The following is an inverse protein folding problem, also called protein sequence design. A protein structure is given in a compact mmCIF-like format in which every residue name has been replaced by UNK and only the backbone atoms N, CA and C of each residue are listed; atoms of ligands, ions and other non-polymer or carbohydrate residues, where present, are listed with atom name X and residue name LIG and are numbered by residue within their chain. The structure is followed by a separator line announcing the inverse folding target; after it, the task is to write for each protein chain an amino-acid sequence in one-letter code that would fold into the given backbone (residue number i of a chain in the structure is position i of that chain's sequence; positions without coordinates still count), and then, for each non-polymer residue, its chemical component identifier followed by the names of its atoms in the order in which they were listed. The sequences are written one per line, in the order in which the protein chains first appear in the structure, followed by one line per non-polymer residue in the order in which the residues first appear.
data_IF_639506058706
#
_entry.id   IF_639506058706
#
_cell.length_a   1.000
_cell.length_b   1.000
_cell.length_c   1.000
_cell.angle_alpha   90.00
_cell.angle_beta   90.00
_cell.angle_gamma   90.00
#
_symmetry.space_group_name_H-M   'P 1'
#
loop_
_entity.id
_entity.type
_entity.pdbx_description
1 polymer ?
#
# COMPACT_ATOMS: atom_id res chain seq x y z
N UNK A 1 -21.56 6.83 23.62
CA UNK A 1 -20.61 6.36 23.70
C UNK A 1 -19.95 6.66 22.74
N UNK A 2 -18.70 7.60 22.80
CA UNK A 2 -18.07 8.48 21.81
C UNK A 2 -16.19 7.15 21.37
N UNK A 3 -16.25 6.78 20.45
CA UNK A 3 -15.03 6.01 20.18
C UNK A 3 -14.59 6.95 19.81
N UNK A 4 -13.15 7.12 20.93
CA UNK A 4 -11.83 7.86 21.03
C UNK A 4 -11.18 7.09 20.11
N UNK A 5 -10.99 8.07 19.05
CA UNK A 5 -10.18 7.26 18.09
C UNK A 5 -8.64 8.77 17.80
N UNK A 6 -7.66 7.81 18.67
CA UNK A 6 -6.53 8.83 19.43
C UNK A 6 -6.12 9.19 17.40
N UNK A 7 -5.94 10.34 17.13
CA UNK A 7 -5.43 11.33 15.75
C UNK A 7 -4.01 11.34 15.65
N UNK A 8 -3.07 10.96 17.17
CA UNK A 8 -1.84 11.21 17.03
C UNK A 8 -0.73 9.67 16.34
N UNK A 9 -1.77 8.77 16.45
CA UNK A 9 -1.06 7.14 15.17
C UNK A 9 -0.62 7.93 13.75
N UNK A 10 0.95 7.57 13.65
CA UNK A 10 1.04 7.77 12.30
C UNK A 10 0.54 6.80 11.60
N UNK A 11 -0.09 7.99 9.89
CA UNK A 11 -1.18 7.10 9.35
C UNK A 11 0.29 6.00 8.42
N UNK A 12 0.04 5.12 9.34
CA UNK A 12 1.13 3.99 8.40
C UNK A 12 0.78 3.68 6.50
N UNK A 13 1.58 3.68 5.81
CA UNK A 13 1.70 3.56 4.46
C UNK A 13 1.11 2.06 4.29
N UNK A 14 -0.18 2.07 4.28
CA UNK A 14 -0.55 0.65 4.48
C UNK A 14 -0.53 0.05 2.54
N UNK A 15 0.29 0.43 2.20
CA UNK A 15 0.08 0.41 0.12
C UNK A 15 1.62 -0.30 -0.08
N UNK A 16 2.35 -0.62 0.64
CA UNK A 16 3.86 -0.96 -0.13
C UNK A 16 3.72 -2.98 -0.29
N UNK A 17 3.82 -3.31 0.85
CA UNK A 17 4.00 -5.15 0.60
C UNK A 17 2.71 -5.35 -0.02
N UNK A 18 1.58 -5.29 -0.11
CA UNK A 18 0.19 -6.09 -0.60
C UNK A 18 0.93 -5.05 -2.51
N UNK A 19 1.06 -3.86 -2.76
CA UNK A 19 1.68 -3.71 -3.95
C UNK A 19 2.74 -4.30 -4.39
N UNK A 20 3.31 -5.06 -3.99
CA UNK A 20 5.04 -5.63 -4.64
C UNK A 20 4.47 -6.89 -4.81
N UNK A 21 3.83 -7.40 -3.46
CA UNK A 21 3.01 -8.79 -3.89
C UNK A 21 2.33 -9.05 -5.19
N UNK A 22 1.44 -7.56 -5.29
CA UNK A 22 0.73 -7.85 -6.82
C UNK A 22 2.20 -8.09 -7.77
N UNK A 23 2.65 -6.72 -7.36
CA UNK A 23 3.72 -6.38 -8.82
C UNK A 23 4.50 -7.82 -9.03
N UNK A 24 4.92 -8.62 -8.26
CA UNK A 24 5.83 -9.50 -8.20
C UNK A 24 5.04 -11.11 -8.63
N UNK A 25 3.36 -11.24 -8.28
CA UNK A 25 3.24 -12.42 -8.06
C UNK A 25 2.02 -12.06 -9.02
N UNK A 26 1.97 -11.45 -9.67
CA UNK A 26 0.11 -10.69 -10.33
C UNK A 26 -0.47 -11.81 -11.10
N UNK A 27 0.37 -12.88 -11.90
CA UNK A 27 -0.26 -14.00 -12.48
C UNK A 27 -1.28 -14.83 -11.35
N UNK A 28 -0.66 -15.20 -10.67
CA UNK A 28 -0.99 -15.87 -9.24
C UNK A 28 -2.06 -15.40 -8.46
N UNK A 29 -1.86 -13.46 -8.35
CA UNK A 29 -3.30 -12.94 -8.03
C UNK A 29 -4.13 -13.10 -8.84
N UNK A 30 -4.65 -12.79 -9.81
CA UNK A 30 -5.80 -13.45 -11.22
C UNK A 30 -5.77 -14.60 -11.19
N UNK A 31 -5.40 -15.64 -10.75
CA UNK A 31 -5.34 -16.95 -11.29
C UNK A 31 -6.56 -17.21 -9.44
N UNK A 32 -6.13 -16.82 -8.69
CA UNK A 32 -6.48 -16.85 -7.29
C UNK A 32 -8.18 -16.06 -6.64
N UNK A 33 -7.80 -15.22 -7.49
CA UNK A 33 -9.56 -13.99 -7.17
C UNK A 33 -10.17 -13.59 -8.31
N UNK A 34 -9.71 -13.59 -9.39
CA UNK A 34 -10.22 -13.34 -10.69
C UNK A 34 -10.09 -14.81 -11.98
N UNK A 35 -10.35 -15.78 -11.87
CA UNK A 35 -10.19 -16.73 -12.71
C UNK A 35 -10.14 -16.89 -14.34
N UNK A 36 -11.30 -15.70 -14.28
CA UNK A 36 -12.08 -15.46 -15.52
C UNK A 36 -11.04 -14.59 -16.51
N UNK A 37 -10.45 -13.23 -15.46
CA UNK A 37 -9.41 -12.85 -15.90
C UNK A 37 -7.93 -13.19 -16.22
N UNK A 38 -7.57 -13.93 -15.74
CA UNK A 38 -6.40 -14.75 -15.63
C UNK A 38 -6.53 -15.81 -16.70
N UNK A 39 -7.60 -16.41 -17.10
CA UNK A 39 -8.12 -17.26 -18.21
C UNK A 39 -7.64 -16.28 -19.73
N UNK A 40 -7.84 -15.49 -19.53
CA UNK A 40 -7.95 -14.29 -20.72
C UNK A 40 -7.08 -13.97 -21.16
N UNK A 41 -6.09 -13.43 -20.25
CA UNK A 41 -4.45 -13.01 -20.38
C UNK A 41 -3.41 -14.00 -21.20
N UNK A 42 -3.18 -13.84 -22.25
CA UNK A 42 -1.86 -14.53 -22.57
C UNK A 42 -0.71 -14.22 -21.87
N UNK A 43 -0.12 -15.38 -21.12
CA UNK A 43 0.66 -14.97 -20.19
C UNK A 43 2.48 -15.36 -20.81
N UNK A 44 2.39 -15.55 -21.77
CA UNK A 44 3.72 -16.21 -23.14
C UNK A 44 4.31 -14.46 -23.18
N UNK A 45 3.05 -13.61 -23.65
CA UNK A 45 3.70 -12.44 -24.06
C UNK A 45 3.95 -11.42 -22.68
N UNK A 46 4.02 -11.45 -21.62
CA UNK A 46 3.90 -10.79 -20.15
C UNK A 46 3.12 -9.69 -19.81
N UNK A 47 3.64 -8.98 -19.33
CA UNK A 47 2.68 -8.21 -18.71
C UNK A 47 3.51 -6.94 -18.42
N UNK A 48 2.96 -5.44 -17.87
CA UNK A 48 4.03 -4.42 -18.07
C UNK A 48 2.67 -3.54 -16.96
N UNK A 49 3.54 -3.29 -15.90
CA UNK A 49 2.45 -1.66 -14.64
C UNK A 49 2.89 -0.63 -15.27
N UNK A 50 2.24 -0.10 -15.07
CA UNK A 50 1.87 1.57 -15.66
C UNK A 50 1.21 2.35 -14.37
N UNK A 51 1.91 1.95 -12.98
CA UNK A 51 1.43 2.94 -11.72
C UNK A 51 1.96 4.23 -12.17
N UNK A 52 2.83 5.15 -12.55
CA UNK A 52 3.17 6.08 -12.61
C UNK A 52 1.74 7.27 -13.97
N UNK A 53 1.57 6.41 -14.57
CA UNK A 53 0.58 6.56 -15.56
C UNK A 53 -0.72 6.43 -14.28
N UNK A 54 -1.27 5.61 -14.43
CA UNK A 54 -2.47 6.03 -13.40
C UNK A 54 -2.44 6.97 -12.38
N UNK A 55 -0.92 7.29 -11.21
CA UNK A 55 -1.26 8.39 -10.63
C UNK A 55 -1.42 9.88 -11.44
N UNK A 56 -0.88 9.79 -12.50
CA UNK A 56 -1.31 11.06 -13.23
C UNK A 56 -2.84 10.97 -13.96
N UNK A 57 -3.51 9.69 -14.27
CA UNK A 57 -4.94 9.95 -14.82
C UNK A 57 -5.80 10.12 -13.31
N UNK A 58 -5.49 9.80 -12.02
CA UNK A 58 -6.06 10.11 -11.03
C UNK A 58 -5.58 11.45 -10.04
N UNK A 59 -4.30 11.91 -10.39
CA UNK A 59 -3.91 13.05 -9.43
C UNK A 59 -5.16 14.55 -9.60
N UNK A 60 -5.61 14.60 -11.25
CA UNK A 60 -7.39 15.42 -11.07
C UNK A 60 -8.46 15.19 -10.33
N UNK A 61 -8.43 13.97 -9.68
CA UNK A 61 -9.31 13.82 -8.61
C UNK A 61 -9.29 14.12 -7.39
N UNK A 62 -9.53 15.18 -6.95
CA UNK A 62 -9.61 15.74 -4.97
C UNK A 62 -10.09 14.43 -4.45
N UNK A 63 -9.57 12.91 -4.54
CA UNK A 63 -10.08 11.92 -3.74
C UNK A 63 -8.95 11.60 -2.95
N UNK A 64 -8.64 12.08 -1.88
CA UNK A 64 -7.05 11.61 -1.01
C UNK A 64 -6.49 10.43 -1.23
N UNK A 65 -5.50 10.36 -1.02
CA UNK A 65 -4.24 9.16 -0.99
C UNK A 65 -5.09 8.17 -0.43
N UNK A 66 -5.90 7.12 -0.71
CA UNK A 66 -5.79 5.44 -0.57
C UNK A 66 -5.85 4.63 -0.99
N UNK A 67 -4.96 3.23 -0.73
CA UNK A 67 -5.01 2.28 -1.06
C UNK A 67 -4.02 1.61 -2.62
N UNK A 68 -3.92 0.17 -3.04
CA UNK A 68 -3.61 -0.54 -4.04
C UNK A 68 -4.21 -0.55 -4.94
N UNK A 69 -3.83 0.84 -5.81
CA UNK A 69 -3.88 1.28 -7.39
C UNK A 69 -3.04 1.02 -8.16
N UNK A 70 -3.24 -0.78 -8.72
CA UNK A 70 -2.65 -1.04 -9.87
C UNK A 70 -2.92 -1.04 -10.96
N UNK A 71 -2.02 -0.52 -12.06
CA UNK A 71 -2.70 -0.47 -13.74
C UNK A 71 -1.48 -1.54 -14.63
N UNK A 72 -2.50 -2.55 -14.89
CA UNK A 72 -1.50 -3.45 -15.86
C UNK A 72 -1.75 -3.48 -17.16
N UNK A 73 -0.66 -3.59 -18.21
CA UNK A 73 -0.72 -3.28 -19.81
C UNK A 73 -0.75 -5.32 -19.69
N UNK A 74 -1.85 -5.76 -20.38
CA UNK A 74 -1.78 -7.03 -20.85
C UNK A 74 -2.24 -7.56 -22.08
N UNK A 75 -1.53 -8.36 -22.74
CA UNK A 75 -2.36 -9.01 -23.71
C UNK A 75 -3.96 -10.00 -23.56
N UNK A 76 -4.22 -10.20 -24.68
CA UNK A 76 -5.65 -11.08 -24.68
C UNK A 76 -5.15 -12.45 -25.62
N UNK A 77 -5.73 -13.88 -25.59
CA UNK A 77 -5.63 -14.68 -26.07
C UNK A 77 -6.65 -14.44 -27.41
N UNK A 78 -7.70 -14.05 -27.59
CA UNK A 78 -8.63 -13.52 -28.41
C UNK A 78 -8.86 -11.90 -28.48
N UNK A 79 -9.07 -11.38 -29.89
CA UNK A 79 -9.46 -10.03 -29.75
C UNK A 79 -9.20 -8.76 -30.47
N UNK A 80 -9.81 -7.78 -31.47
CA UNK A 80 -9.24 -6.84 -32.46
C UNK A 80 -8.23 -5.95 -32.07
N UNK A 81 -8.12 -5.95 -30.71
CA UNK A 81 -7.03 -5.26 -29.90
C UNK A 81 -6.51 -6.33 -29.09
N UNK A 82 -4.83 -6.69 -29.03
CA UNK A 82 -4.56 -7.50 -28.21
C UNK A 82 -3.62 -6.60 -27.03
N UNK A 83 -3.68 -5.60 -26.67
CA UNK A 83 -3.77 -5.01 -25.52
C UNK A 83 -4.72 -4.31 -24.88
N UNK A 84 -4.86 -4.62 -23.68
CA UNK A 84 -5.94 -4.46 -22.97
C UNK A 84 -5.19 -4.15 -21.32
N UNK A 85 -5.65 -2.65 -20.40
CA UNK A 85 -5.64 -2.82 -19.52
C UNK A 85 -6.74 -3.54 -18.07
N UNK A 86 -5.78 -3.78 -17.16
CA UNK A 86 -6.53 -4.34 -15.87
C UNK A 86 -6.18 -3.21 -14.70
N UNK A 87 -7.16 -2.50 -14.68
CA UNK A 87 -7.01 -1.91 -12.99
C UNK A 87 -7.27 -2.77 -11.96
N UNK A 88 -6.82 -2.70 -10.62
CA UNK A 88 -6.52 -3.36 -9.61
C UNK A 88 -6.89 -2.14 -8.62
N UNK A 89 -8.39 -2.34 -7.93
CA UNK A 89 -8.68 -1.92 -6.35
C UNK A 89 -8.55 -2.63 -5.53
N UNK A 90 -7.56 -2.34 -4.27
CA UNK A 90 -7.87 -2.95 -3.44
C UNK A 90 -8.34 -2.12 -2.12
N UNK A 91 -9.27 -2.38 -1.25
CA UNK A 91 -10.29 -1.49 -0.60
C UNK A 91 -9.99 -2.27 1.19
N UNK A 92 -9.31 -1.38 2.09
CA UNK A 92 -9.01 -1.59 3.31
C UNK A 92 -10.37 -1.34 4.66
N UNK A 93 -11.21 -0.30 4.25
CA UNK A 93 -12.21 0.06 4.57
C UNK A 93 -13.15 -0.15 4.08
N UNK A 94 -14.49 0.75 4.62
CA UNK A 94 -16.51 0.63 3.68
C UNK A 94 -15.65 2.07 3.82
N UNK A 95 -16.29 2.39 2.45
CA UNK A 95 -16.27 3.86 1.65
C UNK A 95 -17.29 3.94 0.43
N UNK A 96 -18.39 4.64 1.20
CA UNK A 96 -19.47 5.24 0.51
C UNK A 96 -19.52 5.57 -1.22
N UNK A 97 -18.24 6.37 -1.55
CA UNK A 97 -17.65 6.87 -2.81
C UNK A 97 -16.87 5.72 -3.58
N UNK A 98 -16.68 4.74 -3.25
CA UNK A 98 -16.15 3.61 -3.74
C UNK A 98 -15.87 3.24 -5.46
N UNK A 99 -17.52 2.90 -5.26
CA UNK A 99 -18.40 2.26 -6.70
C UNK A 99 -17.87 3.55 -7.72
N UNK A 100 -18.23 4.74 -7.31
CA UNK A 100 -17.94 6.08 -8.08
C UNK A 100 -16.95 6.27 -8.50
N UNK A 101 -15.70 5.95 -7.91
CA UNK A 101 -14.64 6.31 -7.37
C UNK A 101 -14.00 5.56 -8.61
N UNK A 102 -14.22 3.98 -8.98
CA UNK A 102 -14.34 2.70 -9.84
C UNK A 102 -14.66 3.07 -10.98
N UNK A 103 -15.68 3.97 -11.23
CA UNK A 103 -16.50 4.19 -12.42
C UNK A 103 -15.45 5.52 -12.97
N UNK A 104 -15.25 6.54 -12.04
CA UNK A 104 -14.40 7.40 -12.75
C UNK A 104 -12.96 7.29 -12.85
N UNK A 105 -12.15 5.73 -12.38
CA UNK A 105 -11.27 5.42 -13.18
C UNK A 105 -11.16 5.33 -13.92
N UNK A 106 -11.86 4.24 -14.47
CA UNK A 106 -12.49 3.01 -15.74
C UNK A 106 -12.42 4.18 -16.78
N UNK A 107 -13.38 5.43 -16.52
CA UNK A 107 -13.94 6.13 -17.57
C UNK A 107 -12.47 7.22 -18.33
N UNK A 108 -11.40 7.82 -17.11
CA UNK A 108 -10.78 8.09 -17.68
C UNK A 108 -9.46 7.70 -18.23
N UNK A 109 -9.25 6.31 -17.74
CA UNK A 109 -8.11 5.54 -18.52
C UNK A 109 -8.90 5.19 -20.51
N UNK A 110 -9.91 4.78 -20.16
CA UNK A 110 -10.48 4.59 -21.23
C UNK A 110 -10.39 5.89 -22.25
N UNK A 111 -10.81 7.32 -21.78
CA UNK A 111 -11.02 8.09 -23.28
C UNK A 111 -8.97 8.17 -23.05
N UNK A 112 -8.20 7.86 -21.75
CA UNK A 112 -6.92 8.56 -22.10
C UNK A 112 -5.78 7.52 -23.06
N UNK A 113 -6.25 6.37 -22.94
CA UNK A 113 -5.53 4.99 -23.59
C UNK A 113 -6.49 4.79 -25.04
N UNK A 114 -8.20 5.25 -24.92
CA UNK A 114 -8.63 4.56 -26.23
C UNK A 114 -8.73 2.73 -26.13
N UNK A 115 -8.77 2.37 -25.58
CA UNK A 115 -8.67 0.74 -25.10
C UNK A 115 -9.56 0.50 -24.16
N UNK A 116 -10.09 -1.23 -23.92
CA UNK A 116 -11.15 -1.17 -23.22
C UNK A 116 -10.34 -1.67 -21.88
N UNK A 117 -10.63 -1.38 -20.73
CA UNK A 117 -9.95 -1.21 -19.17
C UNK A 117 -11.04 -2.62 -18.38
N UNK A 118 -10.42 -3.81 -17.70
CA UNK A 118 -10.90 -3.99 -16.94
C UNK A 118 -10.67 -3.58 -15.85
N UNK A 119 -11.86 -3.49 -14.87
CA UNK A 119 -11.05 -2.82 -13.41
C UNK A 119 -11.82 -4.14 -12.59
N UNK A 120 -11.34 -4.61 -11.51
CA UNK A 120 -11.30 -5.53 -10.84
C UNK A 120 -10.91 -4.92 -9.06
N UNK A 121 -12.13 -5.30 -8.10
CA UNK A 121 -11.65 -4.44 -6.87
C UNK A 121 -11.40 -6.07 -5.85
N UNK A 122 -10.79 -5.95 -4.80
CA UNK A 122 -10.64 -6.72 -3.68
C UNK A 122 -11.10 -6.04 -2.41
N UNK A 123 -11.95 -6.47 -1.43
CA UNK A 123 -12.34 -5.68 -0.30
C UNK A 123 -11.74 -6.69 0.96
N UNK A 124 -10.71 -5.86 1.74
CA UNK A 124 -10.10 -6.48 2.88
C UNK A 124 -10.79 -5.77 3.93
N UNK A 125 -12.28 -4.87 4.05
CA UNK A 125 -12.82 -4.52 5.01
C UNK A 125 -14.15 -5.48 5.93
N UNK A 126 -14.54 -5.35 6.84
CA UNK A 126 -15.24 -6.25 8.22
C UNK A 126 -16.47 -6.33 7.73
N UNK A 127 -17.19 -5.42 6.50
CA UNK A 127 -18.28 -5.61 6.56
C UNK A 127 -19.16 -7.21 5.23
N UNK A 128 -19.92 -7.95 5.87
CA UNK A 128 -20.63 -8.89 5.14
C UNK A 128 -21.42 -8.60 3.82
N UNK A 129 -22.10 -7.36 4.42
CA UNK A 129 -23.03 -6.24 3.21
C UNK A 129 -22.73 -5.92 2.20
N UNK A 130 -21.53 -5.18 2.67
CA UNK A 130 -21.13 -4.05 1.56
C UNK A 130 -20.34 -4.44 0.41
N UNK A 131 -21.18 -4.05 -0.71
CA UNK A 131 -20.70 -5.19 -1.75
C UNK A 131 -20.55 -3.63 -3.05
N UNK A 132 -19.77 -2.74 -3.18
CA UNK A 132 -19.96 -2.09 -4.12
C UNK A 132 -19.60 -2.39 -5.92
N UNK A 133 -19.95 -3.51 -6.29
CA UNK A 133 -19.84 -4.14 -7.72
C UNK A 133 -19.94 -3.25 -8.82
N UNK A 134 -21.11 -2.53 -8.56
CA UNK A 134 -21.51 -1.15 -9.34
C UNK A 134 -21.91 0.15 -8.91
N UNK A 135 -21.61 0.98 -10.36
CA UNK A 135 -22.30 2.59 -10.00
C UNK A 135 -22.83 2.98 -11.26
N UNK A 136 -23.86 3.37 -11.28
CA UNK A 136 -24.95 3.42 -12.26
C UNK A 136 -25.75 5.11 -12.02
N UNK A 137 -26.09 5.94 -12.98
CA UNK A 137 -26.74 6.90 -12.75
C UNK A 137 -28.08 7.43 -14.28
N UNK A 138 -28.90 7.76 -14.07
CA UNK A 138 -29.85 8.06 -15.38
C UNK A 138 -29.92 9.76 -14.81
N UNK A 139 -29.83 10.10 -16.49
CA UNK A 139 -30.76 11.75 -16.23
C UNK A 139 -31.29 11.57 -17.42
N UNK A 140 -32.28 12.67 -17.76
CA UNK A 140 -33.14 12.99 -19.04
C UNK A 140 -33.36 11.66 -19.99
N UNK A 141 -33.46 10.22 -19.67
CA UNK A 141 -33.62 9.24 -20.46
C UNK A 141 -31.89 8.62 -21.10
N UNK A 142 -31.07 9.12 -20.65
CA UNK A 142 -29.44 9.16 -21.16
C UNK A 142 -29.42 7.88 -19.64
N UNK A 143 -28.80 6.94 -19.73
CA UNK A 143 -28.05 5.65 -18.50
C UNK A 143 -26.61 5.64 -18.94
N UNK A 144 -26.06 5.96 -17.28
CA UNK A 144 -24.26 5.06 -17.59
C UNK A 144 -24.71 4.48 -16.54
N UNK A 145 -23.57 3.25 -16.77
CA UNK A 145 -24.14 2.15 -15.55
C UNK A 145 -22.30 1.38 -16.11
N UNK A 146 -21.78 1.20 -14.81
CA UNK A 146 -20.86 0.50 -14.97
C UNK A 146 -20.71 -0.71 -13.99
N UNK A 147 -20.27 -2.22 -14.24
CA UNK A 147 -20.01 -3.77 -13.00
C UNK A 147 -18.78 -3.95 -13.30
N UNK A 148 -18.33 -4.30 -12.34
CA UNK A 148 -16.70 -5.02 -12.31
C UNK A 148 -17.01 -5.55 -11.07
N UNK A 149 -15.85 -7.08 -11.46
CA UNK A 149 -15.87 -8.55 -10.71
C UNK A 149 -15.18 -7.64 -9.06
N UNK A 150 -15.58 -7.85 -8.48
CA UNK A 150 -15.66 -7.82 -6.87
C UNK A 150 -15.46 -9.23 -6.12
N UNK A 151 -14.25 -9.46 -5.30
CA UNK A 151 -13.49 -10.24 -4.19
C UNK A 151 -13.52 -9.50 -2.57
N UNK A 152 -14.22 -10.42 -1.73
CA UNK A 152 -13.88 -10.17 -0.67
C UNK A 152 -13.83 -11.21 0.39
N UNK A 153 -12.52 -10.55 1.09
CA UNK A 153 -11.77 -11.62 1.34
C UNK A 153 -12.38 -12.14 2.62
N UNK A 154 -13.69 -11.65 3.56
CA UNK A 154 -13.97 -12.24 4.72
C UNK A 154 -14.80 -13.40 4.23
N UNK A 155 -14.95 -13.23 2.73
CA UNK A 155 -15.91 -15.04 2.39
C UNK A 155 -15.39 -16.27 2.40
N UNK A 156 -14.16 -15.81 2.55
CA UNK A 156 -12.99 -17.18 2.54
C UNK A 156 -12.59 -17.82 3.64
N UNK A 157 -13.28 -17.03 4.80
CA UNK A 157 -13.42 -17.09 6.37
C UNK A 157 -13.77 -18.85 6.51
N UNK A 158 -14.89 -19.20 5.97
CA UNK A 158 -15.41 -20.50 5.98
C UNK A 158 -14.24 -21.77 5.74
N UNK A 159 -13.06 -21.33 4.53
CA UNK A 159 -12.08 -21.95 4.06
C UNK A 159 -10.76 -22.11 4.60
N UNK A 160 -10.68 -21.47 5.86
CA UNK A 160 -8.73 -20.74 6.37
C UNK A 160 -8.55 -22.17 6.22
N UNK A 161 -8.69 -23.57 6.72
CA UNK A 161 -7.63 -24.07 7.02
C UNK A 161 -7.24 -24.81 5.19
N UNK A 162 -8.32 -24.59 4.58
CA UNK A 162 -8.25 -25.11 2.52
C UNK A 162 -6.78 -24.10 1.83
N UNK A 163 -7.26 -22.51 2.65
CA UNK A 163 -6.40 -21.73 2.24
C UNK A 163 -4.71 -21.99 2.66
N UNK A 164 -4.85 -22.39 3.97
CA UNK A 164 -3.31 -22.75 4.68
C UNK A 164 -2.62 -24.12 4.05
N UNK A 165 -3.46 -24.60 2.87
CA UNK A 165 -3.07 -25.82 2.03
C UNK A 165 -2.79 -25.84 0.49
N UNK A 166 -3.69 -24.12 0.61
CA UNK A 166 -3.65 -24.18 -1.30
C UNK A 166 -2.44 -23.21 -1.72
N UNK A 167 -1.68 -23.78 -2.36
CA UNK A 167 -0.06 -23.62 -3.01
C UNK A 167 -0.37 -22.10 -3.62
N UNK A 168 -1.41 -21.44 -3.94
CA UNK A 168 -1.73 -19.95 -4.82
C UNK A 168 -0.59 -19.08 -3.30
N UNK A 169 -0.10 -18.07 -3.45
CA UNK A 169 0.61 -17.15 -2.07
C UNK A 169 -0.40 -16.41 -2.10
N UNK A 170 -1.65 -16.29 -2.38
CA UNK A 170 -2.41 -15.43 -1.84
C UNK A 170 -3.50 -16.15 -1.39
N UNK A 171 -3.62 -17.33 -1.48
CA UNK A 171 -4.49 -18.41 -0.33
C UNK A 171 -3.85 -17.75 0.90
N UNK A 172 -2.59 -17.80 0.84
CA UNK A 172 -1.50 -17.30 2.20
C UNK A 172 -2.26 -16.22 2.68
N UNK A 173 -1.73 -15.01 1.64
CA UNK A 173 -2.05 -13.83 1.94
C UNK A 173 -3.66 -13.67 2.76
N UNK A 174 -4.51 -14.40 1.86
CA UNK A 174 -5.99 -14.01 2.36
C UNK A 174 -6.05 -15.04 3.79
N UNK A 175 -5.78 -15.65 4.15
CA UNK A 175 -5.50 -16.50 5.17
C UNK A 175 -4.70 -15.51 6.47
N UNK A 176 -3.61 -14.47 6.13
CA UNK A 176 -2.82 -13.94 6.72
C UNK A 176 -3.83 -12.81 7.42
N UNK A 177 -4.74 -12.10 6.55
CA UNK A 177 -5.40 -11.23 6.45
C UNK A 177 -6.91 -11.80 8.11
N UNK A 178 -7.59 -13.06 7.37
CA UNK A 178 -8.64 -13.79 8.39
C UNK A 178 -8.05 -13.85 9.61
N UNK A 179 -6.59 -13.92 9.81
CA UNK A 179 -6.08 -14.51 11.33
C UNK A 179 -5.90 -12.93 11.62
N UNK A 180 -5.60 -12.21 11.34
CA UNK A 180 -4.98 -10.97 11.44
C UNK A 180 -6.68 -10.30 12.19
N UNK A 181 -7.58 -10.49 11.80
CA UNK A 181 -8.82 -10.32 12.01
C UNK A 181 -9.37 -11.04 13.40
N UNK A 182 -9.07 -12.30 13.41
CA UNK A 182 -9.18 -13.38 14.35
C UNK A 182 -8.82 -12.75 15.48
N UNK A 183 -7.51 -12.69 15.54
CA UNK A 183 -6.84 -12.26 16.36
C UNK A 183 -6.16 -10.54 17.27
N UNK A 184 -7.40 -10.10 16.67
CA UNK A 184 -7.74 -8.68 17.11
C UNK A 184 -8.09 -8.71 18.67
N UNK A 185 -6.88 -8.04 19.62
CA UNK A 185 -7.02 -7.66 21.02
C UNK A 185 -6.31 -9.36 21.47
N UNK A 186 -5.62 -10.21 20.92
CA UNK A 186 -5.08 -11.31 21.64
C UNK A 186 -3.75 -11.21 20.83
N UNK A 187 -2.94 -10.87 21.41
CA UNK A 187 -1.50 -10.93 21.00
C UNK A 187 -0.52 -12.14 21.23
N UNK A 188 -1.07 -12.98 22.00
CA UNK A 188 -0.11 -14.65 22.02
C UNK A 188 -1.34 -15.14 20.86
N UNK A 189 -2.26 -15.27 20.70
CA UNK A 189 -2.76 -15.71 19.41
C UNK A 189 -2.79 -15.26 17.79
N UNK A 190 -2.15 -14.11 18.14
CA UNK A 190 -1.47 -13.77 16.86
C UNK A 190 -0.37 -13.71 16.69
N UNK A 191 0.41 -14.02 18.02
CA UNK A 191 2.10 -14.72 17.50
C UNK A 191 2.21 -15.96 17.27
N UNK A 192 1.15 -16.97 17.73
CA UNK A 192 0.69 -18.25 17.08
C UNK A 192 0.38 -18.51 15.72
N UNK A 193 -0.18 -17.50 15.39
CA UNK A 193 -0.70 -17.59 13.98
C UNK A 193 0.31 -17.27 13.02
N UNK A 194 1.05 -15.74 13.55
CA UNK A 194 1.83 -15.36 12.57
C UNK A 194 3.15 -16.16 12.30
N UNK A 195 4.18 -16.97 13.33
CA UNK A 195 4.46 -17.67 13.23
C UNK A 195 4.04 -19.58 12.97
N UNK A 196 3.02 -19.51 12.67
CA UNK A 196 2.31 -20.72 11.81
C UNK A 196 2.54 -20.35 10.30
N UNK A 197 1.94 -19.26 9.84
CA UNK A 197 2.10 -18.55 8.55
C UNK A 197 3.74 -18.36 7.99
N UNK A 198 4.94 -17.96 9.01
CA UNK A 198 5.65 -17.90 8.43
C UNK A 198 6.66 -19.05 8.30
N UNK A 199 6.14 -20.11 9.10
CA UNK A 199 6.54 -21.71 8.98
C UNK A 199 5.70 -22.32 7.58
N UNK A 200 5.15 -22.05 7.26
CA UNK A 200 4.80 -22.80 5.80
C UNK A 200 5.13 -21.74 4.70
N UNK A 201 5.46 -20.62 4.88
CA UNK A 201 6.61 -20.50 3.49
C UNK A 201 8.03 -21.10 3.32
N UNK A 202 8.55 -22.01 4.39
CA UNK A 202 9.56 -22.19 4.46
C UNK A 202 9.04 -23.84 3.64
N UNK A 203 7.94 -24.44 4.28
CA UNK A 203 7.38 -25.74 4.05
C UNK A 203 7.52 -26.13 2.63
N UNK A 204 6.81 -24.53 1.93
CA UNK A 204 6.07 -24.82 0.43
C UNK A 204 7.50 -24.84 -0.41
N UNK A 205 7.65 -25.78 -1.64
CA UNK A 205 8.84 -24.99 -2.45
C UNK A 205 8.42 -24.04 -3.26
N UNK A 206 8.72 -22.96 -2.69
CA UNK A 206 8.45 -21.92 -3.37
C UNK A 206 9.90 -21.09 -3.39
N UNK A 207 10.21 -20.10 -4.47
CA UNK A 207 11.54 -19.72 -4.35
C UNK A 207 11.96 -18.54 -3.23
N UNK A 208 13.07 -18.19 -3.36
CA UNK A 208 13.55 -16.35 -2.17
C UNK A 208 12.89 -15.51 -2.39
N UNK A 209 12.69 -15.01 -3.88
CA UNK A 209 11.72 -13.86 -3.99
C UNK A 209 10.59 -13.68 -3.14
N UNK A 210 9.58 -14.98 -3.67
CA UNK A 210 8.78 -15.25 -3.25
C UNK A 210 8.17 -15.48 -1.57
N UNK A 211 8.94 -16.01 -0.94
CA UNK A 211 9.12 -16.28 0.41
C UNK A 211 9.32 -15.02 1.32
N UNK A 212 10.76 -14.04 0.69
CA UNK A 212 10.17 -12.87 1.05
C UNK A 212 9.31 -11.73 0.87
N UNK A 213 8.76 -11.44 0.28
CA UNK A 213 7.25 -10.80 -0.41
C UNK A 213 6.64 -11.04 0.27
N UNK A 214 5.89 -12.52 0.42
CA UNK A 214 4.74 -12.71 1.21
C UNK A 214 4.77 -12.50 2.89
N UNK A 215 5.95 -13.11 2.81
CA UNK A 215 6.98 -12.67 4.48
C UNK A 215 6.58 -11.28 5.14
N UNK A 216 6.84 -10.16 4.12
CA UNK A 216 6.89 -8.79 4.51
C UNK A 216 5.53 -8.58 4.34
N UNK A 217 3.97 -9.35 3.68
CA UNK A 217 2.82 -8.67 3.89
C UNK A 217 2.61 -9.05 4.90
N UNK A 218 2.61 -10.22 5.14
CA UNK A 218 2.37 -10.89 6.60
C UNK A 218 2.79 -10.57 7.74
N UNK A 219 4.10 -9.62 7.97
CA UNK A 219 4.88 -8.96 8.79
C UNK A 219 4.16 -7.31 9.22
N UNK A 220 3.38 -6.60 7.89
CA UNK A 220 2.89 -5.79 8.25
C UNK A 220 1.34 -5.96 8.50
N UNK A 221 1.26 -7.34 7.97
CA UNK A 221 -0.66 -7.32 8.33
C UNK A 221 -0.78 -7.34 10.19
N UNK A 222 0.07 -8.34 10.50
CA UNK A 222 0.20 -9.36 11.62
C UNK A 222 1.27 -8.70 12.87
N UNK A 223 1.35 -7.24 12.83
CA UNK A 223 1.96 -6.44 14.24
C UNK A 223 2.04 -6.84 15.52
N UNK A 224 3.44 -7.15 15.88
CA UNK A 224 3.44 -7.85 17.45
C UNK A 224 3.71 -6.39 18.40
N UNK A 225 3.55 -7.14 19.67
CA UNK A 225 4.75 -6.48 20.43
C UNK A 225 6.43 -6.20 20.29
N UNK A 226 7.13 -5.47 20.75
CA UNK A 226 8.63 -5.27 20.43
C UNK A 226 9.28 -6.93 21.00
N UNK A 227 8.64 -7.20 22.32
CA UNK A 227 9.01 -8.58 23.00
C UNK A 227 8.82 -9.87 21.99
N UNK A 228 7.12 -9.75 21.57
CA UNK A 228 6.74 -11.36 20.51
C UNK A 228 8.13 -10.89 19.12
N UNK A 229 8.01 -9.87 18.78
CA UNK A 229 8.28 -9.86 17.32
C UNK A 229 9.78 -10.28 17.74
N UNK A 230 10.71 -9.87 18.43
CA UNK A 230 11.91 -10.71 18.97
C UNK A 230 12.01 -11.80 18.81
N UNK A 231 11.25 -12.47 19.94
CA UNK A 231 10.93 -14.06 19.84
C UNK A 231 10.88 -14.85 18.35
N UNK A 232 9.40 -14.03 17.72
CA UNK A 232 9.64 -14.65 15.83
C UNK A 232 10.70 -14.60 15.62
N UNK A 233 11.60 -12.90 15.33
CA UNK A 233 12.92 -13.08 14.91
C UNK A 233 14.17 -14.27 15.20
N UNK A 234 14.16 -14.75 16.73
CA UNK A 234 14.90 -15.84 16.96
C UNK A 234 14.58 -17.48 16.58
N UNK A 235 12.94 -17.01 16.66
CA UNK A 235 12.21 -18.73 15.93
C UNK A 235 12.72 -18.70 14.31
N UNK A 236 12.60 -17.80 13.51
CA UNK A 236 12.82 -17.51 12.32
C UNK A 236 14.63 -17.63 12.13
N UNK A 237 15.22 -17.41 12.98
CA UNK A 237 17.16 -17.07 12.34
C UNK A 237 17.01 -18.97 12.91
N UNK A 238 16.61 -19.54 13.87
CA UNK A 238 16.54 -20.96 14.25
C UNK A 238 16.02 -21.64 13.07
N UNK A 239 14.66 -21.63 13.00
CA UNK A 239 14.44 -22.45 11.32
C UNK A 239 15.31 -22.29 9.91
N UNK A 240 15.53 -21.14 10.23
CA UNK A 240 16.71 -21.41 8.80
C UNK A 240 17.74 -21.51 8.55
N UNK A 241 18.28 -21.94 10.04
CA UNK A 241 19.80 -22.28 10.75
C UNK A 241 19.60 -23.57 9.48
N UNK A 242 18.58 -24.54 10.52
CA UNK A 242 18.11 -25.82 10.61
C UNK A 242 17.75 -26.14 9.16
N UNK A 243 17.01 -25.16 7.92
CA UNK A 243 16.76 -25.62 6.59
C UNK A 243 17.89 -25.45 6.07
N UNK A 244 19.07 -24.85 6.21
CA UNK A 244 20.62 -24.20 5.67
C UNK A 244 19.87 -23.25 4.63
N UNK A 245 19.10 -22.40 4.86
CA UNK A 245 18.40 -21.57 4.26
C UNK A 245 18.40 -20.15 5.18
N UNK A 246 18.87 -18.49 4.59
CA UNK A 246 18.75 -17.49 5.02
C UNK A 246 17.85 -16.70 3.76
N UNK A 247 16.64 -16.64 4.21
CA UNK A 247 15.63 -15.38 2.87
C UNK A 247 15.51 -14.43 4.22
N UNK A 248 14.98 -14.27 5.03
CA UNK A 248 13.64 -13.83 5.77
C UNK A 248 14.67 -12.49 6.75
N UNK A 249 15.75 -13.21 7.44
CA UNK A 249 16.64 -12.82 8.75
C UNK A 249 17.54 -11.85 7.78
N UNK A 250 17.63 -12.09 6.37
CA UNK A 250 18.47 -11.29 5.46
C UNK A 250 17.57 -9.73 5.14
N UNK A 251 16.28 -9.79 5.12
CA UNK A 251 15.96 -8.76 4.72
C UNK A 251 15.76 -7.79 5.97
N UNK A 252 15.11 -8.48 7.19
CA UNK A 252 15.69 -7.50 8.37
C UNK A 252 16.68 -6.63 8.17
N UNK A 253 17.51 -7.40 8.25
CA UNK A 253 19.11 -6.89 8.03
C UNK A 253 18.83 -5.53 7.28
N UNK A 254 18.45 -5.91 6.28
CA UNK A 254 18.02 -4.90 4.71
C UNK A 254 17.31 -4.22 5.09
N UNK A 255 16.53 -4.21 5.84
CA UNK A 255 15.23 -3.45 6.43
C UNK A 255 15.46 -2.51 7.58
N UNK A 256 15.86 -3.13 8.44
CA UNK A 256 16.65 -2.50 9.52
C UNK A 256 17.81 -1.32 9.26
N UNK A 257 18.61 -1.54 8.42
CA UNK A 257 19.61 -0.77 7.56
C UNK A 257 19.14 0.34 6.76
N UNK A 258 18.08 0.03 6.48
CA UNK A 258 17.16 1.43 5.76
C UNK A 258 16.17 1.94 6.59
N UNK A 259 15.27 1.18 7.17
CA UNK A 259 14.88 2.03 8.19
C UNK A 259 15.47 2.82 9.24
N UNK A 260 16.84 2.17 9.80
CA UNK A 260 17.79 2.95 10.73
C UNK A 260 18.42 4.48 9.53
N UNK A 261 18.53 3.91 8.34
CA UNK A 261 19.14 5.28 7.29
C UNK A 261 17.80 6.51 7.42
N UNK A 262 16.79 5.64 6.89
CA UNK A 262 15.53 6.40 6.84
C UNK A 262 15.19 7.44 8.33
N UNK A 263 15.05 6.57 9.33
CA UNK A 263 14.76 7.28 10.48
C UNK A 263 15.89 8.19 10.75
N UNK A 264 17.09 7.67 10.68
CA UNK A 264 18.26 8.61 11.20
C UNK A 264 18.00 9.98 10.12
N UNK A 265 17.87 10.22 8.78
CA UNK A 265 17.61 11.10 7.85
C UNK A 265 16.37 12.34 7.99
N UNK A 266 15.46 11.43 8.74
CA UNK A 266 14.40 11.77 9.01
C UNK A 266 14.22 12.84 10.46
N UNK A 267 15.07 12.40 11.33
CA UNK A 267 15.76 12.62 12.89
C UNK A 267 16.63 14.02 12.32
N UNK A 268 17.48 14.13 11.27
CA UNK A 268 18.22 14.87 11.13
C UNK A 268 16.99 15.91 10.59
N UNK A 269 16.57 15.65 9.41
CA UNK A 269 15.35 16.93 9.24
C UNK A 269 14.57 17.66 10.08
N UNK A 270 13.99 17.14 11.23
CA UNK A 270 13.05 17.43 12.16
C UNK A 270 14.10 18.38 13.04
N UNK A 271 15.27 17.81 13.30
CA UNK A 271 16.53 18.39 14.23
C UNK A 271 16.56 20.20 13.61
N UNK A 272 17.17 19.84 12.04
CA UNK A 272 17.29 21.18 11.44
C UNK A 272 16.19 22.28 11.23
N UNK A 273 15.20 21.36 11.01
CA UNK A 273 13.76 22.23 11.15
C UNK A 273 13.88 23.24 12.12
N UNK A 274 13.62 22.36 13.43
CA UNK A 274 13.62 22.84 14.68
C UNK A 274 14.69 23.60 14.97
N UNK A 275 16.01 23.86 14.67
CA UNK A 275 16.93 24.62 14.54
C UNK A 275 17.24 26.09 13.83
N UNK A 276 16.37 26.02 12.72
CA UNK A 276 16.49 27.13 11.72
C UNK A 276 14.88 27.82 12.12
N UNK A 277 13.94 26.97 12.88
CA UNK A 277 12.61 27.84 13.27
C UNK A 277 13.54 28.91 14.21
N UNK A 278 13.83 27.79 15.48
CA UNK A 278 14.57 28.92 16.61
C UNK A 278 15.45 30.28 16.47
N UNK A 279 16.34 29.95 14.72
CA UNK A 279 16.90 30.97 14.67
C UNK A 279 16.23 32.36 14.13
N UNK A 280 15.15 31.41 13.08
CA UNK A 280 14.43 32.95 12.47
C UNK A 280 13.67 33.52 13.52
N UNK A 281 12.99 32.61 14.28
CA UNK A 281 12.42 33.10 15.75
C UNK A 281 12.61 34.26 16.37
N UNK A 282 14.44 34.41 16.74
CA UNK A 282 15.76 34.93 16.84
C UNK A 282 15.46 36.24 16.56
N UNK A 283 15.53 36.18 15.46
CA UNK A 283 16.15 37.18 14.46
C UNK A 283 14.86 37.97 14.01
N UNK A 284 13.44 37.11 13.29
CA UNK A 284 12.43 37.79 12.83
C UNK A 284 11.39 38.15 13.91
N UNK A 285 11.43 37.74 15.03
CA UNK A 285 10.42 37.52 16.46
C UNK A 285 9.53 36.09 15.68
N UNK A 286 8.00 36.31 16.18
CA UNK A 286 7.28 35.16 16.14
C UNK A 286 7.03 35.14 14.44
N UNK A 287 6.85 33.95 14.33
CA UNK A 287 7.00 33.42 12.73
C UNK A 287 4.99 33.20 12.63
N UNK A 288 4.37 33.71 11.57
CA UNK A 288 2.97 33.38 10.72
C UNK A 288 2.77 31.92 10.95
N UNK A 289 1.61 31.64 11.27
CA UNK A 289 1.55 29.76 11.43
C UNK A 289 1.74 29.29 9.66
N UNK A 290 1.31 30.04 8.56
CA UNK A 290 1.59 29.71 7.32
C UNK A 290 2.68 29.86 6.92
N UNK A 291 3.86 30.24 7.61
CA UNK A 291 5.08 29.87 7.55
C UNK A 291 5.74 28.86 7.66
N UNK A 292 5.67 28.89 9.21
CA UNK A 292 5.92 28.03 10.05
C UNK A 292 6.01 26.39 9.52
N UNK A 293 4.11 26.20 9.15
CA UNK A 293 3.66 25.24 7.96
C UNK A 293 4.99 24.66 7.18
N UNK A 294 5.23 25.79 6.15
CA UNK A 294 6.36 25.69 5.29
C UNK A 294 7.41 24.86 5.67
N UNK A 295 7.81 25.51 6.65
CA UNK A 295 8.83 24.94 7.17
C UNK A 295 9.12 23.61 7.41
N UNK A 296 8.03 22.97 7.64
CA UNK A 296 7.52 21.59 8.00
C UNK A 296 7.86 20.67 6.11
N UNK A 297 7.61 22.15 5.49
CA UNK A 297 7.46 20.91 3.81
C UNK A 297 9.15 20.79 3.13
N UNK A 298 9.94 21.14 4.12
CA UNK A 298 11.06 21.17 3.07
C UNK A 298 12.09 20.45 3.30
N UNK A 299 12.49 19.67 2.05
CA UNK A 299 13.89 18.85 2.29
C UNK A 299 15.20 19.25 3.33
N UNK A 300 15.66 18.50 3.76
CA UNK A 300 17.15 18.31 4.62
C UNK A 300 17.65 19.72 3.58
N UNK A 301 18.02 19.03 2.63
CA UNK A 301 18.93 20.25 1.40
C UNK A 301 18.20 21.84 1.27
N UNK A 302 17.00 21.88 1.57
CA UNK A 302 16.20 23.11 1.41
C UNK A 302 16.40 23.99 2.90
N UNK A 303 16.40 23.22 4.23
CA UNK A 303 16.18 23.41 5.14
C UNK A 303 17.88 24.11 5.51
N UNK A 304 18.90 23.61 5.31
CA UNK A 304 20.10 23.92 5.09
C UNK A 304 20.31 25.16 4.31
N UNK A 305 19.83 25.05 2.99
CA UNK A 305 20.07 26.16 2.14
C UNK A 305 19.14 27.42 2.84
N UNK A 306 18.48 27.14 3.58
CA UNK A 306 17.96 28.36 4.44
C UNK A 306 18.67 28.82 5.68
N UNK A 307 18.93 27.69 6.09
CA UNK A 307 19.81 28.15 7.85
C UNK A 307 21.24 29.02 6.97
N UNK A 308 22.02 29.02 5.87
CA UNK A 308 22.64 30.28 5.17
C UNK A 308 21.78 31.26 4.80
N UNK A 309 20.96 31.17 4.05
CA UNK A 309 20.00 32.48 3.54
C UNK A 309 19.67 33.11 5.16
N UNK A 310 19.30 32.91 6.04
CA UNK A 310 18.53 33.43 6.89
C UNK A 310 19.78 34.45 7.68
N UNK A 311 20.70 34.29 7.55
CA UNK A 311 21.75 34.65 8.28
C UNK A 311 21.92 36.12 7.63
N UNK A 312 21.38 36.53 6.57
CA UNK A 312 20.97 37.73 5.28
C UNK A 312 19.60 38.86 6.11
N UNK A 313 19.02 37.77 6.02
CA UNK A 313 17.63 38.12 6.44
C UNK A 313 17.34 39.33 7.57
N UNK A 314 16.92 40.36 7.32
CA UNK A 314 16.49 41.58 8.23
C UNK A 314 14.96 41.66 8.57
N UNK A 315 13.90 40.77 7.76
CA UNK A 315 12.52 41.06 7.30
C UNK A 315 11.69 39.93 7.55
N UNK A 316 10.37 39.71 7.68
CA UNK A 316 9.78 38.54 7.47
C UNK A 316 9.45 38.23 6.12
N UNK A 317 9.52 39.30 5.22
CA UNK A 317 9.62 39.46 3.94
C UNK A 317 10.38 38.63 3.13
N UNK A 318 11.61 38.36 3.13
CA UNK A 318 12.90 38.09 3.31
C UNK A 318 12.96 36.22 3.24
N UNK A 319 11.87 35.83 3.84
CA UNK A 319 11.75 34.62 4.25
C UNK A 319 10.75 34.04 2.87
N UNK A 320 9.62 35.38 3.24
CA UNK A 320 8.42 35.06 2.02
C UNK A 320 8.86 34.54 0.99
N UNK A 321 9.63 35.59 0.71
CA UNK A 321 10.37 35.69 -1.41
C UNK A 321 11.27 34.81 -0.77
N UNK A 322 11.93 33.72 -0.09
CA UNK A 322 12.85 32.91 -0.12
C UNK A 322 12.29 31.47 -0.05
N UNK A 323 11.00 31.48 0.30
CA UNK A 323 10.25 30.40 0.30
C UNK A 323 9.32 30.20 -1.06
N UNK A 324 9.09 31.46 -2.07
CA UNK A 324 8.49 31.70 -3.52
C UNK A 324 9.27 30.99 -3.89
N UNK A 325 10.78 31.02 -3.87
CA UNK A 325 11.65 30.79 -5.31
C UNK A 325 11.37 29.28 -5.27
N UNK A 326 11.01 28.85 -7.29
CA UNK A 326 11.02 27.02 -6.96
C UNK A 326 12.12 26.14 -6.67
#
# INVERSE_FOLDING_TARGET
MIEDTDPSAPTVDYDSPWKEAVEHHFQDFLAFYFPEAHTGVDWTRGHRFLDQELAQAVQDAALGRRYVDKLAAVHRHQGIKDWVYIHIEIQGGHDNTFAKRMFTYNDRLFDRYDRPIGSLAVLADDSRTWRPDSYSYEVFGCRHGFAYPLVKLVDYAPRLEALLEDHNPFALVTAAHLLTRQTRGDVTQRYAAKWRLARLLYERDWDRQRIIDLFAVIDWMMRLPAELEAQLWQALTTLERNKHMRYVTSVERIGYARGHQEGLAEGRRVEAIALVRKQLARRLGELPPVLDRRLEDLSVDEVEALSEALLDFSAIGDLEQWLAQP
#
